data_IF_109743504076
#
_entry.id   IF_109743504076
#
_cell.length_a   1.000
_cell.length_b   1.000
_cell.length_c   1.000
_cell.angle_alpha   90.00
_cell.angle_beta   90.00
_cell.angle_gamma   90.00
#
_symmetry.space_group_name_H-M   'P 1'
#
loop_
_entity.id
_entity.type
_entity.pdbx_description
1 polymer ?
#
# COMPACT_ATOMS: atom_id res chain seq x y z
N UNK A 1 -0.44 -31.13 14.58
CA UNK A 1 0.06 -30.43 13.13
C UNK A 1 -0.99 -29.81 11.81
N UNK A 2 -0.83 -29.03 11.84
CA UNK A 2 -1.69 -28.83 10.93
C UNK A 2 -0.94 -28.12 9.56
N UNK A 3 -1.62 -28.19 8.12
CA UNK A 3 -0.48 -28.02 6.93
C UNK A 3 -1.95 -27.57 6.05
N UNK A 4 -1.88 -25.98 5.73
CA UNK A 4 -2.70 -25.39 4.90
C UNK A 4 -2.17 -25.25 3.76
N UNK A 5 -3.41 -24.33 2.58
CA UNK A 5 -2.70 -24.60 1.24
C UNK A 5 -2.84 -22.41 0.74
N UNK A 6 -1.64 -22.27 0.58
CA UNK A 6 -1.83 -20.57 0.59
C UNK A 6 -1.59 -20.86 -1.10
N UNK A 7 -2.02 -19.09 -1.61
CA UNK A 7 -1.75 -18.86 -3.12
C UNK A 7 -0.96 -17.97 -2.83
N UNK A 8 -0.45 -17.67 -3.65
CA UNK A 8 0.52 -16.16 -4.06
C UNK A 8 0.55 -15.49 -5.67
N UNK A 9 1.03 -14.46 -5.52
CA UNK A 9 0.97 -13.63 -7.03
C UNK A 9 2.56 -14.27 -7.60
N UNK A 10 2.56 -14.12 -8.73
CA UNK A 10 4.21 -14.40 -9.61
C UNK A 10 4.69 -13.10 -8.70
N UNK A 11 3.78 -11.43 -8.89
CA UNK A 11 4.48 -10.34 -8.74
C UNK A 11 4.60 -9.80 -7.11
N UNK A 12 3.91 -10.40 -6.40
CA UNK A 12 4.21 -10.01 -5.29
C UNK A 12 4.59 -11.62 -4.58
N UNK A 13 5.58 -11.89 -3.70
CA UNK A 13 5.77 -13.51 -2.95
C UNK A 13 5.40 -12.88 -1.57
N UNK A 14 5.60 -12.18 -0.99
CA UNK A 14 5.30 -11.42 0.23
C UNK A 14 3.69 -12.17 1.00
N UNK A 15 2.86 -11.53 -0.09
CA UNK A 15 1.01 -11.27 -0.01
C UNK A 15 0.77 -12.53 -0.43
N UNK A 16 0.05 -13.12 0.53
CA UNK A 16 -0.09 -15.02 0.81
C UNK A 16 -2.10 -14.22 0.42
N UNK A 17 -2.83 -15.36 -0.06
CA UNK A 17 -4.33 -15.75 -0.05
C UNK A 17 -4.71 -17.33 0.38
N UNK A 18 -5.72 -16.91 1.10
CA UNK A 18 -6.37 -18.27 0.67
C UNK A 18 -7.08 -18.92 -0.82
N UNK A 19 -7.23 -18.12 -1.35
CA UNK A 19 -8.62 -18.65 -2.35
C UNK A 19 -7.20 -17.75 -3.60
N UNK A 20 -7.18 -19.20 -4.42
CA UNK A 20 -6.81 -19.05 -6.11
C UNK A 20 -7.22 -17.75 -6.66
N UNK A 21 -8.14 -17.83 -6.66
CA UNK A 21 -9.12 -16.28 -7.30
C UNK A 21 -8.47 -15.32 -7.14
N UNK A 22 -8.36 -15.03 -5.69
CA UNK A 22 -7.98 -14.13 -5.14
C UNK A 22 -6.42 -13.29 -5.76
N UNK A 23 -5.58 -14.58 -5.43
CA UNK A 23 -3.97 -14.34 -6.14
C UNK A 23 -4.06 -13.88 -7.74
N UNK A 24 -4.85 -14.83 -8.27
CA UNK A 24 -5.16 -14.44 -9.79
C UNK A 24 -5.95 -12.98 -9.97
N UNK A 25 -6.50 -12.62 -9.57
CA UNK A 25 -6.78 -10.96 -9.62
C UNK A 25 -5.80 -9.85 -9.05
N UNK A 26 -5.24 -10.41 -8.01
CA UNK A 26 -4.28 -9.24 -7.78
C UNK A 26 -3.04 -9.32 -8.26
N UNK A 27 -2.46 -10.76 -8.72
CA UNK A 27 -1.59 -10.71 -10.26
C UNK A 27 -1.49 -9.90 -10.84
N UNK A 28 -3.19 -9.93 -11.95
CA UNK A 28 -3.40 -8.96 -12.76
C UNK A 28 -3.55 -7.72 -12.19
N UNK A 29 -3.86 -7.21 -11.07
CA UNK A 29 -3.55 -6.39 -10.73
C UNK A 29 -1.88 -5.31 -10.63
N UNK A 30 -1.25 -5.86 -10.27
CA UNK A 30 0.05 -5.84 -10.29
C UNK A 30 0.39 -5.43 -11.89
N UNK A 31 0.56 -6.45 -12.79
CA UNK A 31 0.58 -6.86 -14.14
C UNK A 31 -0.31 -5.56 -14.79
N UNK A 32 -1.38 -4.81 -14.32
CA UNK A 32 -1.93 -3.38 -15.31
C UNK A 32 -1.14 -2.55 -14.53
N UNK A 33 -1.12 -2.12 -13.28
CA UNK A 33 -0.37 -1.30 -12.70
C UNK A 33 1.28 -0.75 -13.79
N UNK A 34 1.90 -1.80 -13.64
CA UNK A 34 3.34 -1.72 -14.21
C UNK A 34 3.18 -1.61 -15.45
N UNK A 35 1.98 -2.03 -16.58
CA UNK A 35 2.27 -1.64 -17.90
C UNK A 35 1.72 -0.16 -17.74
N UNK A 36 0.52 0.04 -16.71
CA UNK A 36 0.40 2.31 -17.10
C UNK A 36 1.17 2.26 -16.39
N UNK A 37 2.30 2.25 -15.52
CA UNK A 37 3.20 3.01 -15.33
C UNK A 37 4.62 2.81 -16.46
N UNK A 38 4.84 1.89 -17.04
CA UNK A 38 5.40 1.79 -18.73
C UNK A 38 5.31 2.97 -19.36
N UNK A 39 3.69 3.34 -19.84
CA UNK A 39 2.93 3.70 -20.50
C UNK A 39 2.96 5.54 -20.36
N UNK A 40 2.76 5.81 -19.06
CA UNK A 40 2.58 6.67 -18.41
C UNK A 40 4.08 7.29 -18.18
N UNK A 41 5.02 6.80 -18.08
CA UNK A 41 6.45 7.22 -17.92
C UNK A 41 6.79 7.79 -19.15
N UNK A 42 6.48 6.96 -20.32
CA UNK A 42 6.58 7.32 -21.33
C UNK A 42 5.59 8.31 -22.56
N UNK A 43 4.55 8.26 -21.81
CA UNK A 43 3.19 9.19 -22.30
C UNK A 43 4.04 10.98 -21.36
N UNK A 44 4.41 10.82 -20.46
CA UNK A 44 4.49 12.40 -19.75
C UNK A 44 5.74 12.44 -18.87
N UNK A 45 7.00 12.61 -19.56
CA UNK A 45 8.10 12.26 -18.98
C UNK A 45 8.41 13.10 -17.87
N UNK A 46 8.01 14.26 -17.37
CA UNK A 46 7.87 15.07 -16.30
C UNK A 46 7.94 14.27 -15.20
N UNK A 47 6.93 13.50 -14.80
CA UNK A 47 6.71 12.41 -13.87
C UNK A 47 7.72 11.82 -13.29
N UNK A 48 7.91 11.76 -11.98
CA UNK A 48 8.58 10.69 -11.63
C UNK A 48 8.27 9.24 -11.68
N UNK A 49 9.39 8.05 -11.26
CA UNK A 49 9.18 6.72 -11.48
C UNK A 49 8.09 6.22 -10.31
N UNK A 50 8.34 6.79 -9.27
CA UNK A 50 6.88 6.38 -7.89
C UNK A 50 6.07 7.39 -8.23
N UNK A 51 5.93 8.78 -8.98
CA UNK A 51 4.80 9.06 -8.89
C UNK A 51 3.85 8.28 -10.08
N UNK A 52 4.44 7.50 -11.07
CA UNK A 52 4.10 7.05 -12.14
C UNK A 52 3.58 5.75 -11.57
N UNK A 53 4.44 4.47 -10.88
CA UNK A 53 3.91 3.93 -9.96
C UNK A 53 2.68 3.78 -9.02
N UNK A 54 2.79 4.80 -8.00
CA UNK A 54 1.89 5.44 -7.65
C UNK A 54 0.10 5.38 -8.10
N UNK A 55 0.25 6.25 -9.18
CA UNK A 55 -0.82 5.85 -10.46
C UNK A 55 -1.45 5.09 -11.10
N UNK A 56 0.01 4.08 -11.64
CA UNK A 56 -0.80 2.46 -11.61
C UNK A 56 -1.19 1.46 -11.19
N UNK A 57 -0.51 1.87 -9.53
CA UNK A 57 -1.32 1.17 -8.84
C UNK A 57 -2.89 1.67 -8.45
N UNK A 58 -2.97 3.09 -8.31
CA UNK A 58 -4.34 3.26 -7.88
C UNK A 58 -5.36 3.23 -9.51
N UNK A 59 -4.96 3.12 -10.45
CA UNK A 59 -6.14 3.29 -11.67
C UNK A 59 -6.37 1.64 -11.56
N UNK A 60 -5.25 0.48 -11.50
CA UNK A 60 -5.51 -1.12 -11.17
C UNK A 60 -5.99 -1.32 -9.94
N UNK A 61 -5.87 -0.87 -9.01
CA UNK A 61 -6.56 -0.98 -7.69
C UNK A 61 -8.58 -1.04 -8.51
N UNK A 62 -8.54 0.54 -9.27
CA UNK A 62 -9.93 0.90 -9.62
C UNK A 62 -10.45 0.20 -11.07
N UNK A 63 -9.87 -0.91 -11.46
CA UNK A 63 -9.81 -0.45 -12.89
C UNK A 63 -11.19 -0.75 -13.54
N UNK A 64 -12.10 -1.26 -12.84
CA UNK A 64 -13.42 -1.26 -12.79
C UNK A 64 -14.12 0.29 -13.42
N UNK A 65 -13.94 1.13 -12.36
CA UNK A 65 -14.30 2.43 -12.75
C UNK A 65 -13.75 2.98 -13.61
N UNK A 66 -12.70 2.64 -13.79
CA UNK A 66 -11.96 3.50 -15.04
C UNK A 66 -12.31 2.91 -16.51
N UNK A 67 -12.60 1.58 -16.36
CA UNK A 67 -13.05 0.74 -17.63
C UNK A 67 -14.29 1.19 -17.58
N UNK A 68 -15.06 1.34 -17.25
CA UNK A 68 -16.64 1.73 -17.64
C UNK A 68 -16.79 3.91 -17.87
N UNK A 69 -15.34 4.19 -17.11
CA UNK A 69 -15.03 5.69 -18.15
C UNK A 69 -14.48 5.53 -19.42
N UNK A 70 -14.09 5.07 -19.79
CA UNK A 70 -12.90 4.81 -21.25
C UNK A 70 -14.07 4.11 -22.21
N UNK A 71 -14.95 3.64 -21.64
CA UNK A 71 -15.66 3.25 -22.37
C UNK A 71 -16.96 3.62 -22.87
N UNK A 72 -17.67 4.74 -22.25
CA UNK A 72 -18.53 5.68 -22.87
C UNK A 72 -19.23 6.28 -21.47
N UNK A 73 -18.63 6.55 -20.09
CA UNK A 73 -19.38 6.64 -18.54
C UNK A 73 -18.65 7.42 -17.79
N UNK A 74 -17.86 8.98 -18.38
CA UNK A 74 -17.10 9.46 -17.86
C UNK A 74 -17.66 9.67 -16.33
N UNK A 75 -19.04 10.44 -16.10
CA UNK A 75 -18.95 10.42 -14.71
C UNK A 75 -19.07 9.30 -13.40
N UNK A 76 -18.55 7.88 -13.92
CA UNK A 76 -18.21 6.43 -12.97
C UNK A 76 -16.81 7.20 -12.46
N UNK A 77 -16.38 8.17 -12.81
CA UNK A 77 -14.83 8.87 -11.93
C UNK A 77 -15.85 9.43 -10.75
N UNK A 78 -16.73 9.91 -10.70
CA UNK A 78 -17.37 10.56 -9.52
C UNK A 78 -17.36 9.16 -8.02
N UNK A 79 -17.49 7.98 -8.36
CA UNK A 79 -17.11 6.97 -7.44
C UNK A 79 -16.33 7.31 -6.57
N UNK A 80 -15.00 7.76 -7.91
CA UNK A 80 -13.31 7.90 -7.23
C UNK A 80 -13.33 9.21 -6.25
N UNK A 81 -13.95 10.21 -6.83
CA UNK A 81 -14.05 11.92 -6.14
C UNK A 81 -14.41 11.81 -4.71
N UNK A 82 -15.18 10.84 -4.50
CA UNK A 82 -16.33 10.97 -3.18
C UNK A 82 -15.70 9.92 -2.29
N UNK A 83 -15.15 8.97 -2.66
CA UNK A 83 -14.28 8.30 -1.87
C UNK A 83 -12.71 8.91 -1.26
N UNK A 84 -12.73 9.39 0.32
CA UNK A 84 -11.44 10.03 0.41
C UNK A 84 -10.32 8.82 -0.01
N UNK A 85 -9.28 9.39 -0.57
CA UNK A 85 -8.73 9.07 -1.16
C UNK A 85 -7.73 7.51 -0.24
N UNK A 86 -7.79 6.20 -0.14
CA UNK A 86 -7.38 5.59 1.04
C UNK A 86 -5.96 5.53 1.52
N UNK A 87 -5.66 6.39 2.82
CA UNK A 87 -4.74 6.53 3.02
C UNK A 87 -3.59 5.35 3.27
N UNK A 88 -2.25 5.09 2.45
CA UNK A 88 -1.69 3.89 2.55
C UNK A 88 -1.20 4.06 3.90
N UNK A 89 -1.48 3.20 4.85
CA UNK A 89 -1.13 3.29 6.14
C UNK A 89 0.26 3.20 6.40
N UNK A 90 1.26 3.98 6.89
CA UNK A 90 2.64 4.04 6.84
C UNK A 90 3.19 3.31 7.97
N UNK A 91 3.72 1.93 7.47
CA UNK A 91 3.72 0.57 8.66
C UNK A 91 4.87 1.19 9.42
N UNK A 92 4.35 1.05 10.79
CA UNK A 92 5.10 1.78 11.69
C UNK A 92 6.42 1.34 12.03
N UNK A 93 7.51 2.13 12.23
CA UNK A 93 8.94 1.24 12.35
C UNK A 93 8.88 0.96 13.57
N UNK A 94 8.80 -0.96 13.59
CA UNK A 94 8.70 -1.69 15.04
C UNK A 94 9.60 -1.11 16.19
N UNK A 95 9.42 0.01 16.76
CA UNK A 95 10.12 -0.07 18.36
C UNK A 95 10.08 -1.40 18.97
N UNK A 96 11.69 -1.71 19.37
CA UNK A 96 11.78 -2.89 20.33
C UNK A 96 11.66 -2.11 21.92
N UNK A 97 10.85 -2.57 22.05
CA UNK A 97 10.06 -2.72 23.36
C UNK A 97 10.59 -4.02 24.72
N UNK A 98 10.89 -3.34 26.23
CA UNK A 98 11.33 -3.97 27.12
C UNK A 98 12.92 -4.04 27.31
N UNK A 99 13.28 -4.10 28.93
CA UNK A 99 13.00 -3.80 29.82
C UNK A 99 14.01 -3.14 30.85
N UNK A 100 13.78 -2.77 32.11
CA UNK A 100 13.00 -2.26 33.00
C UNK A 100 12.36 -1.21 33.40
N UNK A 101 11.74 -0.83 34.67
CA UNK A 101 12.02 0.00 35.89
C UNK A 101 12.89 -0.90 37.12
N UNK A 102 12.91 -0.37 38.91
CA UNK A 102 12.32 1.23 39.01
C UNK A 102 13.99 1.82 39.39
N UNK A 103 14.22 2.49 40.20
CA UNK A 103 12.70 3.27 41.42
C UNK A 103 13.37 4.75 42.26
N UNK A 104 13.45 4.86 43.22
CA UNK A 104 13.41 6.09 44.11
C UNK A 104 14.09 5.92 45.51
N UNK A 105 13.94 6.76 46.43
CA UNK A 105 14.00 8.43 46.29
C UNK A 105 15.50 9.17 47.05
N UNK A 106 14.98 10.38 47.40
CA UNK A 106 15.56 11.25 48.25
C UNK A 106 16.39 12.43 48.56
N UNK A 107 15.86 13.66 48.94
CA UNK A 107 15.97 14.55 49.25
C UNK A 107 17.22 15.08 49.82
N UNK A 108 17.71 16.25 49.14
CA UNK A 108 18.77 17.74 49.74
C UNK A 108 20.01 18.04 50.60
N UNK A 109 20.51 18.70 50.29
CA UNK A 109 21.30 19.73 50.94
C UNK A 109 22.92 20.35 50.38
N UNK A 110 22.52 22.09 50.54
CA UNK A 110 23.51 22.56 50.24
C UNK A 110 24.48 22.50 51.89
N UNK A 111 25.58 23.30 52.15
CA UNK A 111 26.72 23.75 50.86
C UNK A 111 28.15 23.73 50.91
N UNK A 112 28.44 24.40 49.93
CA UNK A 112 30.46 24.69 50.07
C UNK A 112 31.31 24.58 50.75
N UNK A 113 32.24 24.53 49.96
CA UNK A 113 33.35 25.15 50.58
C UNK A 113 34.40 25.22 49.60
#
# INVERSE_FOLDING_TARGET
MAVEVVYRSSRDLERLFMDKAEADRHDKMLELAELLAEVLQKAVPSLTEQQVEEAGIYMAKNRDVFAKAFKSQPDALSELLNVPAETVEPVEPVEPTESAEPAKPAKSAKPAK
#
